data_IF_506305815013
#
_entry.id   IF_506305815013
#
_cell.length_a   1.000
_cell.length_b   1.000
_cell.length_c   1.000
_cell.angle_alpha   90.00
_cell.angle_beta   90.00
_cell.angle_gamma   90.00
#
_symmetry.space_group_name_H-M   'P 1'
#
loop_
_entity.id
_entity.type
_entity.pdbx_description
1 polymer ?
#
# COMPACT_ATOMS: atom_id res chain seq x y z
N UNK A 1 -6.96 40.85 2.08
CA UNK A 1 -5.44 41.08 1.37
C UNK A 1 -5.45 39.85 0.68
N UNK A 2 -5.37 39.78 -0.13
CA UNK A 2 -5.64 38.07 -1.21
C UNK A 2 -4.67 37.95 -2.10
N UNK A 3 -4.06 36.61 -1.28
CA UNK A 3 -2.68 36.05 -1.87
C UNK A 3 -2.81 35.39 -3.12
N UNK A 4 -2.21 36.02 -4.47
CA UNK A 4 -2.70 35.75 -5.75
C UNK A 4 -1.41 34.52 -5.91
N UNK A 5 -2.00 33.27 -6.80
CA UNK A 5 -1.22 32.02 -6.70
C UNK A 5 -0.13 32.01 -7.59
N UNK A 6 0.58 31.82 -7.55
CA UNK A 6 2.31 31.97 -8.48
C UNK A 6 2.27 31.40 -9.09
N UNK A 7 1.75 31.48 -10.08
CA UNK A 7 1.94 30.25 -11.42
C UNK A 7 3.18 30.24 -12.03
N UNK A 8 4.12 29.41 -11.50
CA UNK A 8 5.05 29.27 -12.09
C UNK A 8 5.25 29.03 -13.54
N UNK A 9 5.98 29.53 -14.52
CA UNK A 9 5.84 29.44 -15.85
C UNK A 9 6.97 28.12 -16.64
N UNK A 10 7.61 27.41 -15.18
CA UNK A 10 8.34 25.96 -15.77
C UNK A 10 7.24 25.23 -15.17
N UNK A 11 6.47 24.86 -14.53
CA UNK A 11 5.26 24.00 -14.29
C UNK A 11 4.26 23.60 -15.24
N UNK A 12 3.86 25.27 -16.13
CA UNK A 12 3.56 24.80 -17.12
C UNK A 12 3.92 24.75 -18.37
N UNK A 13 5.10 24.62 -18.80
CA UNK A 13 5.76 23.78 -19.84
C UNK A 13 6.27 22.44 -19.57
N UNK A 14 6.64 21.93 -18.16
CA UNK A 14 6.61 21.07 -18.09
C UNK A 14 5.12 19.98 -18.43
N UNK A 15 4.12 20.67 -18.10
CA UNK A 15 3.06 19.93 -18.15
C UNK A 15 2.40 19.50 -19.68
N UNK A 16 3.58 21.05 -20.51
CA UNK A 16 2.61 21.06 -22.08
C UNK A 16 3.54 20.20 -22.79
N UNK A 17 5.02 19.59 -22.19
CA UNK A 17 5.48 18.55 -23.05
C UNK A 17 5.85 16.83 -22.56
N UNK A 18 5.30 16.98 -21.44
CA UNK A 18 4.67 15.86 -20.91
C UNK A 18 3.34 15.08 -21.68
N UNK A 19 2.29 15.99 -21.97
CA UNK A 19 1.05 15.67 -22.53
C UNK A 19 0.77 14.94 -24.25
N UNK A 20 2.16 15.52 -24.78
CA UNK A 20 2.48 15.00 -25.94
C UNK A 20 3.03 13.55 -25.93
N UNK A 21 3.80 13.56 -24.96
CA UNK A 21 4.95 12.14 -24.81
C UNK A 21 3.34 10.83 -24.36
N UNK A 22 2.67 11.35 -23.80
CA UNK A 22 1.53 10.51 -23.15
C UNK A 22 0.58 10.10 -24.41
N UNK A 23 0.72 10.70 -25.68
CA UNK A 23 -0.09 10.73 -26.15
C UNK A 23 0.35 9.72 -27.52
N UNK A 24 1.77 9.78 -27.47
CA UNK A 24 2.24 9.24 -28.81
C UNK A 24 2.47 7.87 -27.90
N UNK A 25 2.57 7.81 -26.51
CA UNK A 25 2.40 6.28 -26.17
C UNK A 25 1.53 4.97 -26.27
N UNK A 26 0.20 6.44 -26.25
CA UNK A 26 -1.10 5.79 -26.64
C UNK A 26 -1.81 5.33 -27.92
N UNK A 27 -0.63 5.42 -29.16
CA UNK A 27 -0.95 5.61 -30.60
C UNK A 27 -0.26 3.61 -30.89
N UNK A 28 0.20 3.05 -29.92
CA UNK A 28 1.33 2.03 -30.49
C UNK A 28 0.81 0.91 -29.40
N UNK A 29 0.61 1.60 -28.13
CA UNK A 29 0.80 -0.02 -27.04
C UNK A 29 -0.89 -0.39 -27.05
N UNK A 30 -1.00 -1.81 -26.28
CA UNK A 30 -2.05 -2.10 -25.89
C UNK A 30 -2.50 -1.99 -23.98
N UNK A 31 -2.53 -0.35 -23.87
CA UNK A 31 -2.35 -0.18 -23.04
C UNK A 31 -4.02 -0.53 -22.09
N UNK A 32 -3.55 -1.06 -20.80
CA UNK A 32 -4.71 -1.66 -19.53
C UNK A 32 -5.15 -0.72 -18.33
N UNK A 33 -6.51 -0.98 -18.70
CA UNK A 33 -7.21 0.56 -17.58
C UNK A 33 -7.60 -0.58 -16.33
N UNK A 34 -7.21 -0.77 -15.37
CA UNK A 34 -7.62 -1.72 -14.10
C UNK A 34 -8.17 -0.97 -13.48
N UNK A 35 -8.90 -1.61 -12.46
CA UNK A 35 -9.74 -1.54 -10.90
C UNK A 35 -9.11 -2.70 -9.95
N UNK A 36 -8.45 -1.94 -8.58
CA UNK A 36 -8.14 -3.13 -8.02
C UNK A 36 -9.43 -3.00 -6.84
N UNK A 37 -10.15 -4.19 -6.00
CA UNK A 37 -10.70 -4.15 -4.73
C UNK A 37 -10.29 -5.10 -3.51
N UNK A 38 -9.79 -5.10 -2.95
CA UNK A 38 -9.44 -5.98 -1.82
C UNK A 38 -9.29 -5.97 -0.24
N UNK A 39 -8.80 -6.03 0.45
CA UNK A 39 -8.40 -5.77 1.48
C UNK A 39 -6.34 -5.73 2.02
N UNK A 40 -6.49 -4.50 3.16
CA UNK A 40 -5.42 -4.23 2.95
C UNK A 40 -4.81 -4.45 5.12
N UNK A 41 -3.69 -5.21 5.62
CA UNK A 41 -3.24 -5.38 6.24
C UNK A 41 -2.26 -5.21 6.58
N UNK A 42 -1.78 -5.05 8.19
CA UNK A 42 -0.29 -4.54 8.84
C UNK A 42 0.44 -5.59 9.07
N UNK A 43 1.52 -5.84 9.13
CA UNK A 43 2.58 -6.81 10.09
C UNK A 43 3.65 -5.30 10.75
N UNK A 44 3.87 -5.39 12.53
CA UNK A 44 4.67 -4.84 12.62
C UNK A 44 4.50 -4.83 13.94
N UNK A 45 4.89 -4.44 15.04
CA UNK A 45 4.74 -4.16 16.69
C UNK A 45 3.89 -4.56 17.04
N UNK A 46 2.32 -3.56 16.92
CA UNK A 46 1.07 -3.98 17.41
C UNK A 46 0.60 -5.48 16.61
N UNK A 47 0.26 -6.00 15.24
CA UNK A 47 0.12 -7.14 14.88
C UNK A 47 1.52 -7.83 14.28
N UNK A 48 1.10 -9.13 14.92
CA UNK A 48 1.96 -10.47 14.27
C UNK A 48 1.70 -11.26 12.85
N UNK A 49 0.05 -11.58 13.25
CA UNK A 49 -0.69 -12.45 12.39
C UNK A 49 -1.17 -11.56 10.88
N UNK A 50 -1.21 -12.56 10.04
CA UNK A 50 -1.70 -12.38 8.61
C UNK A 50 -2.80 -12.42 8.97
N UNK A 51 -3.73 -11.56 8.20
CA UNK A 51 -5.13 -11.25 8.13
C UNK A 51 -6.04 -10.68 9.48
N UNK A 52 -5.23 -10.38 10.48
CA UNK A 52 -6.02 -10.24 11.58
C UNK A 52 -5.59 -8.58 11.73
N UNK A 53 -7.19 -8.03 11.46
CA UNK A 53 -7.76 -6.71 11.29
C UNK A 53 -7.85 -6.08 10.05
N UNK A 54 -8.37 -7.22 9.24
CA UNK A 54 -8.09 -6.49 7.69
C UNK A 54 -8.94 -5.18 7.56
N UNK A 55 -8.54 -4.43 6.47
CA UNK A 55 -9.07 -3.19 6.39
C UNK A 55 -9.50 -3.56 4.64
N UNK A 56 -10.77 -2.30 4.18
CA UNK A 56 -10.78 -2.33 2.89
C UNK A 56 -9.71 -1.71 1.80
N UNK A 57 -9.58 -2.17 0.69
CA UNK A 57 -8.06 -1.67 0.00
C UNK A 57 -9.23 -1.34 -1.47
N UNK A 58 -8.99 -0.07 -2.19
CA UNK A 58 -9.48 -0.10 -3.29
C UNK A 58 -8.41 0.53 -4.40
N UNK A 59 -8.03 0.34 -5.27
CA UNK A 59 -7.13 0.95 -6.86
C UNK A 59 -7.45 1.24 -8.01
N UNK A 60 -6.72 2.03 -8.65
CA UNK A 60 -6.93 2.44 -9.90
C UNK A 60 -5.05 1.89 -10.36
N UNK A 61 -4.91 1.08 -11.70
CA UNK A 61 -3.94 0.98 -12.24
C UNK A 61 -3.87 0.89 -13.80
N UNK A 62 -2.95 1.38 -14.37
CA UNK A 62 -2.98 1.46 -15.44
C UNK A 62 -1.34 0.62 -16.12
N UNK A 63 -1.77 0.05 -16.96
CA UNK A 63 -0.67 -1.08 -17.25
C UNK A 63 -0.26 -1.24 -18.93
N UNK A 64 1.10 -1.20 -18.99
CA UNK A 64 1.49 -1.15 -20.13
C UNK A 64 2.78 -2.49 -20.62
N UNK A 65 2.37 -3.09 -21.56
CA UNK A 65 3.00 -4.66 -22.22
C UNK A 65 4.23 -3.64 -22.93
N UNK A 66 5.28 -4.47 -22.06
CA UNK A 66 6.65 -3.80 -23.22
C UNK A 66 6.78 -5.24 -23.97
N UNK A 67 6.76 -6.48 -23.13
CA UNK A 67 6.64 -7.61 -24.05
C UNK A 67 5.59 -8.11 -23.95
N UNK A 68 5.06 -9.88 -24.66
CA UNK A 68 4.16 -10.35 -24.11
C UNK A 68 4.39 -10.89 -22.61
N UNK A 69 5.52 -11.08 -21.97
CA UNK A 69 5.73 -11.26 -20.62
C UNK A 69 6.06 -10.00 -19.67
N UNK A 70 6.84 -9.30 -20.21
CA UNK A 70 7.18 -8.41 -19.26
C UNK A 70 5.98 -6.68 -19.66
N UNK A 71 5.18 -6.56 -18.28
CA UNK A 71 4.51 -5.20 -18.28
C UNK A 71 5.26 -4.17 -17.29
N UNK A 72 4.94 -2.95 -17.45
CA UNK A 72 4.71 -1.65 -15.88
C UNK A 72 3.41 -1.64 -16.26
N UNK A 73 3.40 -1.24 -14.51
CA UNK A 73 2.23 -0.66 -14.07
C UNK A 73 2.21 -0.06 -13.17
N UNK A 74 2.01 1.06 -13.32
CA UNK A 74 1.39 2.46 -12.70
C UNK A 74 0.18 2.24 -12.00
N UNK A 75 0.08 2.70 -10.40
CA UNK A 75 -0.84 1.95 -9.39
C UNK A 75 -0.99 3.76 -9.01
N UNK A 76 -2.82 3.42 -8.42
CA UNK A 76 -2.91 4.39 -7.25
C UNK A 76 -3.73 3.36 -6.48
N UNK A 77 -3.39 3.66 -5.13
CA UNK A 77 -4.31 2.48 -3.94
C UNK A 77 -4.63 3.15 -2.73
N UNK A 78 -5.84 3.06 -2.46
CA UNK A 78 -6.38 3.71 -1.30
C UNK A 78 -6.31 2.15 -0.21
N UNK A 79 -6.16 2.32 1.44
CA UNK A 79 -6.52 1.20 1.80
C UNK A 79 -6.69 1.67 3.49
N UNK A 80 -7.12 0.97 4.31
CA UNK A 80 -7.41 1.39 5.85
C UNK A 80 -6.41 0.59 6.44
N UNK A 81 -5.44 0.57 7.53
CA UNK A 81 -4.70 -0.63 8.05
C UNK A 81 -5.20 -0.45 8.96
N UNK A 82 -5.15 -1.36 10.40
CA UNK A 82 -5.10 -1.10 11.86
C UNK A 82 -4.30 -2.60 12.66
N UNK A 83 -3.59 -2.18 13.44
CA UNK A 83 -3.51 -3.02 14.99
C UNK A 83 -4.09 -2.94 16.07
N UNK A 84 -4.28 -3.87 17.12
CA UNK A 84 -4.69 -3.84 18.38
C UNK A 84 -3.87 -4.72 19.22
N UNK A 85 -3.24 -4.31 20.47
CA UNK A 85 -2.22 -5.10 21.19
C UNK A 85 -3.15 -5.95 21.92
N UNK A 86 -5.18 -5.61 22.31
CA UNK A 86 -6.23 -6.76 22.51
C UNK A 86 -6.20 -7.72 21.98
N UNK A 87 -5.89 -8.07 20.67
CA UNK A 87 -5.66 -8.92 20.09
C UNK A 87 -4.31 -10.17 20.05
N UNK A 88 -3.73 -9.47 20.74
CA UNK A 88 -1.96 -10.18 20.70
C UNK A 88 -2.22 -11.74 21.47
N UNK A 89 -1.48 -12.84 21.58
CA UNK A 89 -1.14 -13.83 22.43
C UNK A 89 -0.65 -13.35 23.37
N UNK A 90 0.35 -12.78 23.44
CA UNK A 90 1.17 -12.37 24.45
C UNK A 90 0.41 -11.37 25.17
N UNK A 91 0.63 -11.62 26.68
CA UNK A 91 -0.47 -11.50 27.71
C UNK A 91 0.51 -9.60 27.75
N UNK A 92 1.63 -9.83 28.01
CA UNK A 92 3.07 -8.55 28.27
C UNK A 92 1.83 -7.31 26.97
N UNK A 93 2.30 -7.40 25.63
CA UNK A 93 1.22 -6.59 24.87
C UNK A 93 -0.09 -5.98 24.94
N UNK A 94 -1.02 -7.62 25.19
CA UNK A 94 -2.47 -7.04 25.82
C UNK A 94 -2.39 -5.82 26.89
N UNK A 95 -1.65 -6.11 27.98
CA UNK A 95 -1.23 -5.48 28.79
C UNK A 95 -0.95 -3.64 28.63
N UNK A 96 0.14 -3.85 27.59
CA UNK A 96 0.22 -2.45 26.89
C UNK A 96 -0.86 -1.58 26.41
N UNK A 97 -1.50 -2.79 25.69
CA UNK A 97 -3.09 -1.58 25.53
C UNK A 97 -2.89 -1.22 24.24
N UNK A 98 -2.05 -0.72 23.13
CA UNK A 98 -1.79 0.23 21.80
C UNK A 98 -2.80 0.14 21.24
N UNK A 99 -3.37 0.85 20.28
CA UNK A 99 -4.39 0.73 18.85
C UNK A 99 -3.79 1.37 18.29
N UNK A 100 -3.57 1.11 17.03
CA UNK A 100 -3.46 2.48 15.62
C UNK A 100 -4.53 2.03 14.45
N UNK A 101 -5.42 2.98 14.01
CA UNK A 101 -5.92 2.73 12.72
C UNK A 101 -4.91 4.33 11.66
N UNK A 102 -5.07 3.15 10.40
CA UNK A 102 -4.33 4.86 9.61
C UNK A 102 -4.55 4.77 8.29
N UNK A 103 -5.16 5.64 7.63
CA UNK A 103 -5.55 5.33 5.83
C UNK A 103 -3.97 5.28 5.09
N UNK A 104 -3.76 4.86 4.07
CA UNK A 104 -2.82 5.02 3.17
C UNK A 104 -3.08 4.89 1.79
N UNK A 105 -2.59 5.98 1.42
CA UNK A 105 -2.53 6.32 0.02
C UNK A 105 -1.53 6.16 -0.91
N UNK A 106 -1.71 5.63 -1.76
CA UNK A 106 0.03 4.85 -2.17
C UNK A 106 -0.09 5.17 -3.91
N UNK A 107 0.98 5.82 -4.67
CA UNK A 107 1.19 5.62 -5.68
C UNK A 107 2.34 4.80 -6.21
N UNK A 108 2.39 4.02 -6.96
CA UNK A 108 3.15 3.00 -7.20
C UNK A 108 3.28 2.68 -8.66
N UNK A 109 4.72 2.45 -9.40
CA UNK A 109 5.29 1.83 -10.48
C UNK A 109 6.24 0.45 -9.80
N UNK A 110 5.76 -0.64 -10.84
CA UNK A 110 6.19 -1.69 -10.80
C UNK A 110 6.21 -2.32 -12.31
N UNK A 111 7.24 -3.42 -12.39
CA UNK A 111 7.15 -3.86 -13.07
C UNK A 111 6.89 -5.72 -12.65
N UNK A 112 6.32 -6.27 -14.18
CA UNK A 112 5.47 -7.67 -13.74
C UNK A 112 6.09 -8.23 -14.65
N UNK A 113 6.55 -9.97 -14.11
CA UNK A 113 6.71 -10.80 -15.54
C UNK A 113 5.94 -12.18 -15.25
N UNK A 114 5.46 -12.33 -16.46
CA UNK A 114 4.32 -13.36 -16.58
C UNK A 114 5.47 -14.73 -16.72
N UNK A 115 4.57 -15.61 -15.94
CA UNK A 115 5.12 -17.48 -16.11
C UNK A 115 5.39 -17.55 -17.71
N UNK A 116 3.96 -17.41 -18.62
CA UNK A 116 3.85 -17.53 -19.40
C UNK A 116 2.75 -16.39 -20.49
N UNK A 117 3.42 -16.73 -21.60
CA UNK A 117 2.68 -15.89 -22.82
C UNK A 117 1.12 -15.86 -22.84
N UNK A 118 0.95 -14.80 -22.32
CA UNK A 118 -0.55 -14.78 -22.77
C UNK A 118 -1.04 -14.68 -23.79
N UNK A 119 -0.76 -14.37 -24.73
CA UNK A 119 -1.30 -14.83 -26.49
C UNK A 119 -1.25 -16.19 -26.80
N UNK A 120 -0.88 -17.27 -26.16
CA UNK A 120 -0.88 -18.50 -25.82
C UNK A 120 -1.94 -19.13 -24.86
N UNK A 121 -1.88 -18.50 -23.80
CA UNK A 121 -2.27 -19.48 -22.84
C UNK A 121 -2.96 -18.03 -21.99
N UNK A 122 -4.31 -18.57 -21.50
CA UNK A 122 -5.45 -17.59 -21.09
C UNK A 122 -5.28 -17.16 -19.78
N UNK A 123 -4.58 -17.89 -19.12
CA UNK A 123 -3.76 -17.51 -17.60
C UNK A 123 -2.33 -17.59 -17.16
N UNK A 124 -1.81 -16.92 -16.66
CA UNK A 124 -0.25 -16.84 -16.25
C UNK A 124 -0.28 -16.43 -14.59
N UNK A 125 0.44 -17.21 -14.02
CA UNK A 125 0.93 -16.74 -12.87
C UNK A 125 2.05 -15.48 -12.80
N UNK A 126 2.05 -14.78 -12.03
CA UNK A 126 3.11 -13.59 -12.40
C UNK A 126 3.82 -13.13 -11.08
N UNK A 127 5.02 -12.35 -11.18
CA UNK A 127 5.99 -11.37 -10.19
C UNK A 127 5.36 -10.19 -10.05
N UNK A 128 5.76 -9.44 -9.49
CA UNK A 128 5.98 -8.43 -9.33
C UNK A 128 6.91 -7.42 -8.64
N UNK A 129 7.75 -6.60 -9.04
CA UNK A 129 8.18 -5.94 -8.07
C UNK A 129 8.27 -4.08 -8.49
N UNK A 130 8.86 -3.39 -7.64
CA UNK A 130 9.20 -1.67 -8.19
C UNK A 130 8.92 -0.86 -6.47
N UNK A 131 8.80 0.48 -6.95
CA UNK A 131 9.22 1.57 -5.97
C UNK A 131 7.17 1.78 -5.73
N UNK A 132 7.09 2.67 -4.68
CA UNK A 132 6.11 3.35 -4.15
C UNK A 132 6.01 5.08 -3.44
N UNK A 133 5.71 5.09 -3.51
CA UNK A 133 5.16 7.00 -2.53
C UNK A 133 3.90 6.62 -1.96
N UNK A 134 4.12 6.38 -0.77
CA UNK A 134 3.03 6.45 0.16
C UNK A 134 2.48 7.71 1.71
N UNK A 135 1.79 7.92 1.45
CA UNK A 135 1.00 8.80 2.87
C UNK A 135 0.05 7.74 3.48
N UNK A 136 0.98 8.25 4.85
CA UNK A 136 0.05 7.62 5.84
C UNK A 136 -0.25 8.77 7.19
N UNK A 137 -1.21 8.62 8.08
CA UNK A 137 -1.32 9.41 9.44
C UNK A 137 -2.29 8.25 10.19
N UNK A 138 -1.26 8.02 11.37
CA UNK A 138 -1.39 6.99 12.24
C UNK A 138 -2.91 7.55 12.93
N UNK A 139 -3.77 7.24 13.90
CA UNK A 139 -4.66 7.62 14.76
C UNK A 139 -4.80 6.63 15.89
N UNK A 140 -5.71 6.79 17.09
CA UNK A 140 -6.12 6.58 18.04
C UNK A 140 -7.39 6.62 18.51
N UNK A 141 -8.22 6.40 18.79
CA UNK A 141 -9.70 6.71 19.52
C UNK A 141 -9.40 6.71 21.44
N UNK A 142 -9.48 8.04 21.42
CA UNK A 142 -9.31 8.05 23.00
C UNK A 142 -10.21 7.20 23.96
N UNK A 143 -11.06 7.56 25.18
CA UNK A 143 -11.63 6.06 26.38
C UNK A 143 -13.26 6.90 26.44
N UNK A 144 -13.26 8.16 25.51
CA UNK A 144 -14.44 9.33 24.84
C UNK A 144 -14.86 8.50 23.64
N UNK A 145 -14.21 7.99 22.67
CA UNK A 145 -14.58 7.52 21.91
C UNK A 145 -14.09 8.32 20.31
N UNK A 146 -13.16 9.68 20.54
CA UNK A 146 -12.74 10.71 19.79
C UNK A 146 -11.64 10.25 18.91
N UNK A 147 -11.61 10.76 17.96
CA UNK A 147 -10.40 10.17 17.49
C UNK A 147 -9.57 11.34 17.28
N UNK A 148 -8.53 10.42 17.77
CA UNK A 148 -7.11 11.39 18.01
C UNK A 148 -5.67 10.57 17.08
N UNK A 149 -5.03 12.13 16.61
CA UNK A 149 -4.07 11.50 15.66
C UNK A 149 -2.86 11.33 16.41
N UNK A 150 -2.23 10.14 16.06
CA UNK A 150 -0.64 9.67 17.10
C UNK A 150 0.72 11.18 16.62
N UNK A 151 0.54 11.15 15.44
CA UNK A 151 1.69 11.99 14.87
C UNK A 151 2.02 13.15 15.92
N UNK A 152 1.20 14.45 15.78
CA UNK A 152 1.29 15.57 16.57
C UNK A 152 1.38 15.48 18.37
N UNK A 153 0.96 14.31 18.80
CA UNK A 153 1.13 14.23 19.99
C UNK A 153 2.69 13.48 20.47
N UNK A 154 3.56 13.00 19.67
CA UNK A 154 4.83 12.89 19.71
C UNK A 154 5.12 11.66 21.01
N UNK A 155 4.33 11.09 20.64
CA UNK A 155 4.30 9.56 21.73
C UNK A 155 5.45 9.37 22.19
N UNK A 156 6.55 9.01 21.34
CA UNK A 156 7.40 8.53 22.04
C UNK A 156 8.85 10.06 22.27
N UNK A 157 7.90 10.84 22.35
CA UNK A 157 8.84 12.44 22.18
C UNK A 157 9.32 12.80 21.13
N UNK A 158 8.90 12.24 19.84
CA UNK A 158 9.63 12.46 18.73
C UNK A 158 9.29 13.90 17.92
N UNK A 159 10.51 14.73 17.96
CA UNK A 159 10.46 15.97 17.79
C UNK A 159 10.76 17.17 18.70
N UNK A 160 10.90 16.91 20.31
CA UNK A 160 10.87 17.30 21.41
C UNK A 160 12.46 17.23 21.54
N UNK A 161 12.79 18.81 22.60
CA UNK A 161 14.55 18.94 22.83
C UNK A 161 15.00 17.44 23.27
N UNK A 162 16.56 16.55 23.10
CA UNK A 162 16.51 15.45 23.55
C UNK A 162 16.13 14.81 22.90
N UNK A 163 15.19 14.19 21.64
CA UNK A 163 14.43 13.22 21.83
C UNK A 163 15.05 12.95 19.70
N UNK A 164 14.56 11.76 19.43
CA UNK A 164 14.46 11.77 17.85
C UNK A 164 13.49 12.54 17.08
N UNK A 165 14.46 12.64 15.73
CA UNK A 165 13.04 13.61 15.54
C UNK A 165 11.68 13.26 14.63
N UNK A 166 10.74 13.69 14.72
CA UNK A 166 9.55 13.47 14.19
C UNK A 166 9.45 12.90 13.10
N UNK A 167 8.90 11.65 12.72
CA UNK A 167 8.71 11.40 10.95
C UNK A 167 8.10 11.54 10.74
N UNK A 168 8.52 11.28 9.27
CA UNK A 168 7.53 11.70 7.78
C UNK A 168 6.49 11.29 7.68
N UNK A 169 5.29 11.68 7.75
CA UNK A 169 4.19 10.78 6.96
C UNK A 169 3.88 10.20 5.34
N UNK A 170 5.04 11.16 4.61
CA UNK A 170 5.24 10.23 3.67
C UNK A 170 6.33 9.64 3.20
N UNK A 171 6.42 8.51 2.72
CA UNK A 171 7.87 7.60 2.46
C UNK A 171 7.81 6.60 1.13
N UNK A 172 9.13 5.94 0.83
CA UNK A 172 9.34 5.26 -0.09
C UNK A 172 8.91 3.86 0.35
N UNK A 173 8.10 3.45 -0.40
CA UNK A 173 8.02 1.76 -0.09
C UNK A 173 8.77 0.95 -1.23
N UNK A 174 9.00 -0.34 -1.27
CA UNK A 174 9.41 -1.66 -2.43
C UNK A 174 8.16 -2.44 -2.27
N UNK A 175 7.00 -2.06 -3.34
CA UNK A 175 6.19 -3.11 -3.38
C UNK A 175 6.84 -4.62 -3.94
N UNK A 176 6.13 -5.71 -3.53
CA UNK A 176 6.60 -6.90 -4.50
C UNK A 176 5.61 -8.19 -4.08
N UNK A 177 5.55 -9.23 -5.29
CA UNK A 177 4.24 -9.58 -4.76
C UNK A 177 4.53 -10.82 -5.98
N UNK A 178 3.27 -11.30 -5.81
CA UNK A 178 2.57 -12.09 -6.89
C UNK A 178 1.09 -12.47 -7.09
N UNK A 179 0.55 -13.33 -7.95
CA UNK A 179 -0.70 -13.61 -8.27
C UNK A 179 -0.89 -14.55 -9.47
N UNK A 180 -1.99 -14.47 -10.01
CA UNK A 180 -2.63 -15.18 -11.16
C UNK A 180 -3.30 -14.41 -12.26
N UNK A 181 -3.15 -14.10 -13.47
CA UNK A 181 -3.57 -13.89 -14.54
C UNK A 181 -4.75 -14.35 -14.97
N UNK A 182 -5.94 -14.13 -15.37
CA UNK A 182 -6.74 -15.08 -16.15
C UNK A 182 -7.98 -13.70 -17.07
N UNK A 183 -7.40 -14.06 -18.28
CA UNK A 183 -7.79 -13.12 -19.29
C UNK A 183 -9.52 -14.45 -19.66
N UNK A 184 -10.72 -13.44 -19.55
CA UNK A 184 -12.00 -13.54 -19.39
C UNK A 184 -12.05 -13.26 -21.22
N UNK A 185 -11.33 -12.62 -21.59
CA UNK A 185 -11.88 -12.16 -23.05
C UNK A 185 -10.40 -11.30 -23.44
N UNK A 186 -10.21 -10.99 -24.87
CA UNK A 186 -9.16 -10.50 -25.34
C UNK A 186 -9.38 -9.46 -24.66
N UNK A 187 -10.56 -8.63 -24.02
CA UNK A 187 -10.59 -6.97 -23.62
C UNK A 187 -10.28 -7.16 -22.13
N UNK A 188 -10.84 -8.23 -21.30
CA UNK A 188 -10.78 -8.03 -20.10
C UNK A 188 -10.56 -9.24 -19.31
N UNK A 189 -9.71 -8.55 -18.44
CA UNK A 189 -8.70 -9.47 -17.78
C UNK A 189 -9.17 -9.54 -16.00
N UNK A 190 -9.40 -10.71 -15.52
CA UNK A 190 -9.42 -10.53 -13.81
C UNK A 190 -7.42 -10.85 -13.39
N UNK A 191 -7.38 -10.61 -12.48
CA UNK A 191 -6.41 -11.26 -11.43
C UNK A 191 -6.29 -11.17 -10.28
N UNK A 192 -6.06 -12.29 -9.12
CA UNK A 192 -5.63 -12.14 -7.60
C UNK A 192 -3.84 -11.80 -7.89
N UNK A 193 -3.65 -11.15 -6.94
CA UNK A 193 -2.58 -10.38 -6.22
C UNK A 193 -2.82 -10.83 -4.70
N UNK A 194 -1.64 -10.65 -4.15
CA UNK A 194 -1.07 -10.64 -3.24
C UNK A 194 0.32 -10.23 -3.31
N UNK A 195 0.29 -8.70 -3.07
CA UNK A 195 1.08 -7.70 -2.80
C UNK A 195 1.97 -6.97 -1.41
N UNK A 196 3.32 -7.20 -0.74
CA UNK A 196 3.84 -7.00 0.51
C UNK A 196 4.49 -5.82 -0.46
N UNK A 197 4.28 -4.56 0.93
CA UNK A 197 5.53 -3.26 0.79
C UNK A 197 6.60 -3.56 2.24
N UNK A 198 7.70 -3.58 2.09
CA UNK A 198 8.62 -3.36 2.84
C UNK A 198 8.97 -1.79 2.75
N UNK A 199 9.03 -1.46 4.21
CA UNK A 199 8.46 -0.01 4.58
C UNK A 199 10.77 0.33 4.94
N UNK A 200 10.90 1.69 5.17
CA UNK A 200 11.92 2.34 5.71
C UNK A 200 11.80 2.38 6.90
N UNK A 201 10.82 2.43 7.27
CA UNK A 201 10.11 3.52 8.86
C UNK A 201 9.19 2.25 9.49
N UNK A 202 9.56 2.74 10.78
CA UNK A 202 8.86 1.89 12.02
C UNK A 202 7.75 2.55 12.49
N UNK A 203 7.32 3.83 11.83
CA UNK A 203 6.32 4.38 12.94
C UNK A 203 4.87 4.23 11.87
N UNK A 204 4.76 3.22 10.94
CA UNK A 204 3.21 3.20 10.84
C UNK A 204 2.56 2.96 11.28
N UNK A 205 2.38 2.61 12.35
CA UNK A 205 1.38 1.92 13.71
C UNK A 205 1.98 3.48 14.83
N UNK A 206 2.69 4.31 14.56
CA UNK A 206 3.22 4.93 15.81
C UNK A 206 4.11 4.50 16.84
N UNK A 207 4.95 3.28 16.86
CA UNK A 207 5.60 2.55 17.65
C UNK A 207 6.49 1.89 17.45
N UNK A 208 7.51 2.64 17.71
CA UNK A 208 8.88 2.32 17.37
C UNK A 208 10.23 2.16 18.21
N UNK A 209 10.20 2.44 19.57
CA UNK A 209 11.42 3.04 20.30
C UNK A 209 10.92 2.56 21.97
N UNK A 210 11.29 3.53 22.65
CA UNK A 210 10.91 4.02 24.30
C UNK A 210 10.13 4.99 24.28
N UNK A 211 9.49 4.43 25.32
CA UNK A 211 9.03 5.57 26.73
C UNK A 211 9.51 6.93 26.33
N UNK A 212 8.69 7.98 26.18
CA UNK A 212 9.40 9.57 26.55
C UNK A 212 9.31 9.92 28.12
N UNK A 213 9.95 10.70 28.77
CA UNK A 213 9.56 11.32 30.16
C UNK A 213 8.11 11.80 30.15
N UNK A 214 7.40 11.70 30.90
CA UNK A 214 5.68 11.71 31.33
C UNK A 214 5.80 13.34 31.09
N UNK A 215 6.86 14.03 32.05
CA UNK A 215 6.66 15.11 32.12
C UNK A 215 7.17 16.07 31.10
N UNK A 216 8.06 15.50 29.93
CA UNK A 216 8.61 16.19 28.68
C UNK A 216 7.63 16.83 27.95
N UNK A 217 6.84 14.99 27.66
CA UNK A 217 5.40 14.95 26.93
C UNK A 217 4.34 16.06 27.25
N UNK A 218 3.62 16.21 28.69
CA UNK A 218 2.70 16.86 29.20
C UNK A 218 3.01 18.34 29.04
N UNK A 219 4.36 19.31 29.41
CA UNK A 219 4.84 20.33 29.50
C UNK A 219 4.61 20.24 27.36
N UNK A 220 5.01 19.64 26.81
CA UNK A 220 5.03 19.83 25.25
C UNK A 220 3.93 19.75 24.42
N UNK A 221 2.92 19.07 24.81
CA UNK A 221 1.92 18.39 24.41
C UNK A 221 0.88 18.45 24.90
N UNK A 222 1.01 18.14 26.06
CA UNK A 222 -0.70 18.03 27.51
C UNK A 222 -0.61 16.95 27.86
N UNK A 223 -2.04 16.80 28.40
CA UNK A 223 -1.85 15.66 29.64
C UNK A 223 -2.70 14.26 28.52
N UNK A 224 -3.36 14.72 26.76
CA UNK A 224 -3.63 14.17 26.18
C UNK A 224 -2.63 13.01 25.65
N UNK A 225 -1.34 13.97 25.44
CA UNK A 225 -0.15 12.87 24.97
C UNK A 225 0.41 12.00 26.22
N UNK A 226 0.26 12.05 27.09
CA UNK A 226 0.62 11.24 28.26
C UNK A 226 -0.36 9.82 28.11
N UNK A 227 -1.82 10.18 27.95
CA UNK A 227 -2.74 9.47 28.45
C UNK A 227 -2.20 8.28 26.80
N UNK A 228 -2.02 8.69 25.97
CA UNK A 228 -2.57 7.91 24.43
C UNK A 228 -1.12 7.24 24.06
N UNK A 229 -0.09 8.24 24.53
CA UNK A 229 1.29 7.28 24.68
C UNK A 229 1.65 5.91 25.53
N UNK A 230 0.73 5.49 26.94
CA UNK A 230 0.36 4.76 27.34
C UNK A 230 -0.66 4.49 27.93
N UNK A 231 -1.38 3.16 27.48
CA UNK A 231 -2.24 2.69 28.08
C UNK A 231 -2.74 1.46 28.80
N UNK A 232 -1.76 1.00 29.76
CA UNK A 232 -1.80 -0.27 30.20
C UNK A 232 -2.34 0.45 31.57
N UNK A 233 -3.04 1.15 32.22
CA UNK A 233 -3.73 1.54 33.25
C UNK A 233 -5.27 1.81 32.91
N UNK A 234 -5.87 1.59 31.50
CA UNK A 234 -7.08 1.16 30.93
C UNK A 234 -7.46 -0.05 31.31
N UNK A 235 -6.44 -1.05 31.43
CA UNK A 235 -6.38 -2.51 31.44
C UNK A 235 -6.74 -3.29 32.41
N UNK A 236 -7.50 -4.16 33.05
CA UNK A 236 -7.98 -4.76 33.86
C UNK A 236 -6.59 -6.04 34.57
N UNK A 237 -5.84 -5.48 35.56
CA UNK A 237 -4.35 -6.58 35.97
C UNK A 237 -3.60 -5.37 35.34
N UNK A 238 -3.45 -4.36 34.40
CA UNK A 238 -2.18 -3.57 33.86
C UNK A 238 -1.71 -2.74 34.83
N UNK A 239 -0.58 -2.36 34.77
CA UNK A 239 0.20 -1.19 35.35
C UNK A 239 -0.13 -0.09 35.60
N UNK A 240 -0.56 0.54 36.89
CA UNK A 240 -1.11 2.28 36.81
C UNK A 240 -0.02 3.07 36.30
N UNK A 241 1.01 2.74 36.73
CA UNK A 241 2.34 3.80 36.51
C UNK A 241 2.75 3.70 35.01
N UNK A 242 2.97 4.98 34.61
CA UNK A 242 3.50 5.29 33.62
C UNK A 242 5.07 4.79 33.42
N UNK A 243 5.40 4.22 32.90
CA UNK A 243 6.79 3.25 32.50
C UNK A 243 7.92 4.64 32.30
N UNK A 244 9.16 3.95 32.93
CA UNK A 244 9.91 4.82 33.18
C UNK A 244 10.80 5.28 31.49
N UNK A 245 11.29 6.60 31.26
CA UNK A 245 11.64 6.82 30.71
C UNK A 245 13.06 6.14 30.22
N UNK A 246 13.02 5.46 28.38
CA UNK A 246 13.93 4.72 27.76
C UNK A 246 13.19 2.82 28.18
N UNK A 247 12.04 2.47 28.40
CA UNK A 247 11.65 1.56 28.71
C UNK A 247 10.67 1.40 26.97
N UNK A 248 11.38 -0.04 27.21
CA UNK A 248 10.80 -0.68 25.53
C UNK A 248 9.36 -0.46 25.14
N UNK A 249 8.68 0.57 24.46
CA UNK A 249 7.86 0.27 23.84
C UNK A 249 7.61 -0.23 22.43
N UNK A 250 8.33 -0.17 21.46
CA UNK A 250 8.20 -0.80 20.21
C UNK A 250 9.66 -1.99 20.33
N UNK A 251 9.88 -2.14 18.94
CA UNK A 251 11.23 -2.34 18.63
C UNK A 251 11.76 -1.84 16.76
N UNK A 252 12.34 -0.58 17.20
CA UNK A 252 12.98 0.17 15.82
C UNK A 252 14.08 -1.18 15.11
N UNK A 253 14.21 -2.35 16.03
CA UNK A 253 14.71 -3.31 14.80
C UNK A 253 14.64 -4.13 13.67
N UNK A 254 12.81 -3.76 13.75
CA UNK A 254 12.11 -4.30 12.83
C UNK A 254 11.42 -3.06 12.29
N UNK A 255 11.07 -3.72 10.86
CA UNK A 255 10.55 -2.79 10.13
C UNK A 255 9.59 -2.68 9.67
N UNK A 256 8.15 -1.71 9.67
CA UNK A 256 6.86 -2.16 9.10
C UNK A 256 6.76 -2.53 7.74
N UNK A 257 5.76 -3.30 7.86
CA UNK A 257 5.30 -4.11 6.73
C UNK A 257 3.85 -4.11 6.70
N UNK A 258 3.03 -3.40 5.10
CA UNK A 258 1.68 -3.74 4.81
C UNK A 258 2.00 -4.50 3.49
N UNK A 259 0.39 -5.23 3.53
CA UNK A 259 0.20 -5.92 1.94
C UNK A 259 -1.38 -5.29 2.10
N UNK A 260 -1.25 -5.81 0.21
CA UNK A 260 -2.96 -5.81 -0.39
C UNK A 260 -2.96 -7.31 -0.67
N UNK A 261 -4.18 -7.40 -0.49
CA UNK A 261 -4.42 -9.07 -1.39
C UNK A 261 -6.10 -8.45 -1.86
N UNK A 262 -6.35 -9.02 -3.09
CA UNK A 262 -7.45 -8.78 -3.92
C UNK A 262 -7.42 -8.90 -5.12
N UNK A 263 -8.29 -8.54 -5.90
CA UNK A 263 -8.82 -8.79 -7.01
C UNK A 263 -8.72 -7.52 -8.50
N UNK A 264 -8.00 -7.36 -8.89
CA UNK A 264 -7.86 -6.47 -10.48
C UNK A 264 -8.50 -6.98 -11.04
N UNK A 265 -9.31 -6.20 -11.81
CA UNK A 265 -10.26 -6.24 -13.06
C UNK A 265 -9.76 -5.32 -14.16
N UNK A 266 -9.14 -5.24 -15.58
CA UNK A 266 -8.78 -5.04 -16.06
C UNK A 266 -9.38 -4.99 -17.14
N UNK A 267 -9.52 -4.00 -18.17
CA UNK A 267 -9.74 -3.71 -19.63
C UNK A 267 -8.71 -2.93 -20.73
N UNK A 268 -8.78 -3.77 -21.50
CA UNK A 268 -7.95 -2.99 -22.69
C UNK A 268 -8.61 -1.84 -23.44
N UNK A 269 -7.57 -0.50 -23.57
CA UNK A 269 -8.35 0.17 -24.05
C UNK A 269 -7.98 0.31 -25.53
N UNK A 270 -9.09 0.98 -26.35
CA UNK A 270 -8.95 1.13 -27.96
C UNK A 270 -7.47 1.29 -28.37
N UNK A 271 -7.25 1.15 -29.67
CA UNK A 271 -6.00 1.41 -29.93
C UNK A 271 -4.57 0.31 -30.34
N UNK A 272 -4.69 -0.63 -29.36
CA UNK A 272 -3.91 -1.68 -29.93
C UNK A 272 -4.82 -2.67 -30.48
N UNK A 273 -3.22 -3.32 -31.31
CA UNK A 273 -3.61 -4.59 -32.30
C UNK A 273 -3.87 -5.71 -31.83
N UNK A 274 -4.57 -6.09 -32.07
CA UNK A 274 -5.27 -7.93 -31.26
C UNK A 274 -4.73 -8.85 -32.46
N UNK A 275 -4.00 -8.35 -33.69
CA UNK A 275 -3.49 -9.77 -34.47
C UNK A 275 -2.53 -10.90 -33.84
N UNK A 276 -2.12 -10.67 -32.68
CA UNK A 276 -1.33 -11.76 -32.48
C UNK A 276 -1.85 -12.71 -31.50
N UNK A 277 -3.31 -12.81 -31.28
CA UNK A 277 -4.14 -13.67 -30.16
C UNK A 277 -3.88 -14.59 -30.65
N UNK A 278 -3.37 -16.07 -30.82
CA UNK A 278 -3.79 -17.29 -31.25
C UNK A 278 -4.49 -18.33 -30.48
N UNK A 279 -5.07 -17.84 -29.49
CA UNK A 279 -6.08 -18.59 -28.38
C UNK A 279 -7.29 -17.73 -28.61
N UNK A 280 -7.64 -16.62 -29.08
CA UNK A 280 -8.81 -16.00 -29.91
C UNK A 280 -9.57 -16.70 -30.93
N UNK A 281 -8.51 -17.48 -32.13
CA UNK A 281 -8.74 -18.01 -33.29
C UNK A 281 -9.40 -19.35 -32.99
N UNK A 282 -8.91 -20.04 -32.02
CA UNK A 282 -9.20 -21.68 -31.71
C UNK A 282 -10.60 -21.78 -31.35
N UNK A 283 -11.59 -20.19 -30.51
CA UNK A 283 -12.68 -21.22 -30.52
C UNK A 283 -14.02 -20.74 -31.25
N UNK A 284 -13.21 -20.06 -32.43
CA UNK A 284 -14.47 -20.13 -33.54
C UNK A 284 -14.00 -20.83 -34.82
N UNK A 285 -14.78 -21.94 -35.16
CA UNK A 285 -14.74 -22.51 -36.12
C UNK A 285 -13.55 -24.20 -36.21
N UNK A 286 -13.52 -24.62 -35.79
CA UNK A 286 -12.93 -25.98 -36.77
C UNK A 286 -12.92 -25.85 -37.99
N UNK A 287 -11.89 -25.01 -38.57
CA UNK A 287 -11.06 -25.47 -39.94
C UNK A 287 -10.69 -26.62 -39.94
N UNK A 288 -11.16 -27.63 -40.90
CA UNK A 288 -10.63 -28.55 -40.99
C UNK A 288 -9.59 -28.38 -42.09
N UNK A 289 -8.11 -28.33 -41.33
CA UNK A 289 -7.11 -28.15 -42.61
C UNK A 289 -7.28 -29.76 -43.83
N UNK A 290 -7.92 -29.36 -44.83
CA UNK A 290 -7.76 -30.19 -45.86
C UNK A 290 -6.02 -30.59 -46.08
N UNK A 291 -6.07 -32.05 -46.24
CA UNK A 291 -4.50 -32.30 -46.63
C UNK A 291 -4.59 -31.38 -48.05
N UNK A 292 -3.47 -31.20 -48.37
CA UNK A 292 -3.13 -31.02 -50.15
C UNK A 292 -2.85 -31.73 -50.83
N UNK A 293 -4.13 -32.59 -51.59
CA UNK A 293 -3.83 -33.33 -52.39
C UNK A 293 -2.68 -32.88 -53.99
N UNK A 294 -1.78 -33.57 -53.55
CA UNK A 294 -0.78 -32.93 -54.72
C UNK A 294 -0.67 -34.29 -55.75
N UNK A 295 -1.31 -33.75 -56.78
CA UNK A 295 -1.12 -34.51 -58.09
C UNK A 295 0.26 -34.34 -58.89
#
# INVERSE_FOLDING_TARGET
MLLKPVKSPLMRRIFFLLLPLTLTVAANGQLRLGVFGGVSNYLGDITHKIYQNSGPALGLTLSYPITNRISIRGGFTYGKVKGADSLNPREDFRLRNLSFQTSITEFSLVGEINTFDMNYKRWSPYIFGGLALFHFNPYTFDQQGNKVLLQPLSTEGEGLPGYARNYSRTQLALPFGGGIKYDISEKVRIAFEVGLRKLFTDYLDDVSGQYADPNDLFAAKGQQAVDISYRGDEVVGGNPAYPVKGFDRGSAKYKDYYYFSGIHLTFQLPGGDNSERVYSSKMGKNKRYGCPTVF
#
